data_IF_835775903111
#
_entry.id   IF_835775903111
#
_cell.length_a   1.000
_cell.length_b   1.000
_cell.length_c   1.000
_cell.angle_alpha   90.00
_cell.angle_beta   90.00
_cell.angle_gamma   90.00
#
_symmetry.space_group_name_H-M   'P 1'
#
loop_
_entity.id
_entity.type
_entity.pdbx_description
1 polymer ?
#
# COMPACT_ATOMS: atom_id res chain seq x y z
N UNK A 1 9.84 -65.98 10.66
CA UNK A 1 10.72 -65.37 12.23
C UNK A 1 10.31 -64.47 11.63
N UNK A 2 9.71 -63.40 12.77
CA UNK A 2 8.83 -61.76 13.29
C UNK A 2 10.31 -61.35 13.36
N UNK A 3 11.07 -60.46 13.10
CA UNK A 3 11.96 -59.60 13.44
C UNK A 3 11.12 -58.33 14.07
N UNK A 4 10.84 -58.88 15.62
CA UNK A 4 10.55 -57.03 16.50
C UNK A 4 11.50 -55.81 16.28
N UNK A 5 11.25 -54.72 15.58
CA UNK A 5 12.00 -53.89 15.60
C UNK A 5 12.19 -53.23 16.73
N UNK A 6 13.01 -53.34 17.17
CA UNK A 6 13.14 -52.53 18.67
C UNK A 6 13.47 -50.85 18.19
N UNK A 7 12.30 -50.17 18.56
CA UNK A 7 12.38 -48.64 18.62
C UNK A 7 13.02 -48.27 20.19
N UNK A 8 14.13 -47.64 19.86
CA UNK A 8 15.03 -47.08 21.14
C UNK A 8 13.35 -45.74 21.85
N UNK A 9 13.83 -45.98 22.76
CA UNK A 9 12.59 -44.53 23.73
C UNK A 9 12.99 -43.23 23.22
N UNK A 10 13.93 -43.15 22.67
CA UNK A 10 14.25 -41.37 21.82
C UNK A 10 13.52 -41.26 20.48
N UNK A 11 13.45 -42.98 19.98
CA UNK A 11 12.67 -43.03 18.43
C UNK A 11 10.61 -42.46 18.54
N UNK A 12 11.02 -43.57 19.72
CA UNK A 12 9.51 -43.40 20.30
C UNK A 12 9.01 -41.72 20.67
N UNK A 13 9.73 -40.95 21.54
CA UNK A 13 9.31 -40.01 21.95
C UNK A 13 9.20 -38.92 20.35
N UNK A 14 10.62 -39.39 20.22
CA UNK A 14 10.34 -38.51 18.54
C UNK A 14 9.30 -38.40 17.25
N UNK A 15 8.87 -39.79 17.04
CA UNK A 15 7.64 -39.88 16.86
C UNK A 15 6.62 -38.81 17.09
N UNK A 16 6.43 -39.27 18.75
CA UNK A 16 5.55 -38.75 19.36
C UNK A 16 4.99 -36.75 18.85
N UNK A 17 6.34 -36.49 19.75
CA UNK A 17 6.76 -34.91 19.50
C UNK A 17 6.47 -34.29 18.20
N UNK A 18 7.06 -35.02 16.97
CA UNK A 18 7.09 -34.33 15.88
C UNK A 18 5.99 -33.98 15.18
N UNK A 19 4.68 -34.21 15.27
CA UNK A 19 3.19 -33.67 15.18
C UNK A 19 3.27 -32.36 15.75
N UNK A 20 3.80 -31.58 17.08
CA UNK A 20 3.44 -31.07 17.95
C UNK A 20 4.30 -30.15 17.20
N UNK A 21 5.72 -30.22 17.19
CA UNK A 21 6.55 -29.45 16.53
C UNK A 21 5.87 -29.35 14.97
N UNK A 22 5.58 -29.62 14.53
CA UNK A 22 5.04 -29.23 13.04
C UNK A 22 3.75 -28.45 12.99
N UNK A 23 2.97 -29.10 14.00
CA UNK A 23 1.89 -27.62 14.66
C UNK A 23 2.72 -26.76 15.09
N UNK A 24 3.63 -26.45 15.94
CA UNK A 24 3.71 -24.96 15.82
C UNK A 24 4.48 -24.61 14.91
N UNK A 25 5.43 -25.33 14.47
CA UNK A 25 6.07 -24.29 13.25
C UNK A 25 4.80 -23.70 12.16
N UNK A 26 3.76 -24.95 12.28
CA UNK A 26 2.38 -24.03 10.96
C UNK A 26 2.06 -22.93 11.75
N UNK A 27 1.79 -23.01 12.87
CA UNK A 27 1.17 -21.74 13.90
C UNK A 27 1.86 -20.62 13.81
N UNK A 28 3.49 -21.04 14.00
CA UNK A 28 4.58 -19.85 13.71
C UNK A 28 4.27 -18.73 12.18
N UNK A 29 4.48 -20.03 11.41
CA UNK A 29 4.77 -19.60 9.92
C UNK A 29 3.70 -18.49 9.66
N UNK A 30 1.99 -18.95 10.13
CA UNK A 30 0.98 -18.30 9.80
C UNK A 30 0.97 -17.34 10.47
N UNK A 31 1.37 -17.17 12.22
CA UNK A 31 1.26 -15.75 12.49
C UNK A 31 2.32 -14.25 12.00
N UNK A 32 3.08 -15.27 11.80
CA UNK A 32 4.14 -14.10 10.77
C UNK A 32 3.59 -14.00 9.38
N UNK A 33 2.73 -14.78 8.82
CA UNK A 33 2.47 -14.58 7.92
C UNK A 33 1.13 -13.24 8.07
N UNK A 34 0.12 -13.56 8.44
CA UNK A 34 -0.87 -12.74 9.20
C UNK A 34 -0.51 -11.10 10.08
N UNK A 35 0.71 -11.08 10.09
CA UNK A 35 1.56 -9.94 11.05
C UNK A 35 2.08 -9.35 9.56
N UNK A 36 2.85 -10.26 8.82
CA UNK A 36 3.11 -9.37 7.59
C UNK A 36 2.06 -8.27 6.59
N UNK A 37 0.77 -9.04 7.12
CA UNK A 37 -0.34 -8.78 5.58
C UNK A 37 -0.95 -7.58 6.57
N UNK A 38 -0.72 -7.22 8.02
CA UNK A 38 -1.36 -6.13 8.74
C UNK A 38 -0.17 -4.78 8.59
N UNK A 39 1.38 -5.50 8.60
CA UNK A 39 2.11 -4.37 8.18
C UNK A 39 2.04 -3.53 7.03
N UNK A 40 1.44 -4.89 5.83
CA UNK A 40 1.59 -4.35 4.48
C UNK A 40 0.49 -2.95 4.34
N UNK A 41 -0.72 -3.39 5.00
CA UNK A 41 -1.91 -3.03 5.49
C UNK A 41 -1.92 -1.07 5.99
N UNK A 42 -0.83 -1.42 7.06
CA UNK A 42 -0.53 -0.14 7.63
C UNK A 42 0.38 0.70 6.86
N UNK A 43 0.84 1.10 6.35
CA UNK A 43 1.44 1.61 5.21
C UNK A 43 0.59 1.88 4.59
N UNK A 44 -0.29 1.07 3.41
CA UNK A 44 -1.10 1.44 3.05
C UNK A 44 -2.06 2.92 3.06
N UNK A 45 -2.30 2.62 4.59
CA UNK A 45 -3.06 4.15 5.48
C UNK A 45 -2.50 4.90 5.39
N UNK A 46 -0.93 4.44 6.21
CA UNK A 46 0.00 6.09 6.33
C UNK A 46 0.12 6.68 4.94
N UNK A 47 -0.04 6.25 3.64
CA UNK A 47 0.07 6.38 2.76
C UNK A 47 -1.08 7.58 2.65
N UNK A 48 -2.44 6.69 2.37
CA UNK A 48 -3.30 7.40 2.31
C UNK A 48 -3.54 8.93 3.41
N UNK A 49 -2.97 8.65 4.64
CA UNK A 49 -2.94 9.97 5.23
C UNK A 49 -1.62 11.02 5.03
N UNK A 50 -0.91 10.78 4.25
CA UNK A 50 -0.34 11.69 3.78
C UNK A 50 -0.71 12.41 2.86
N UNK A 51 -1.66 11.82 1.73
CA UNK A 51 -2.14 12.07 0.77
C UNK A 51 -3.19 13.08 1.06
N UNK A 52 -4.13 13.43 2.38
CA UNK A 52 -4.64 14.61 2.75
C UNK A 52 -4.05 15.70 2.63
N UNK A 53 -2.56 15.52 3.23
CA UNK A 53 -1.69 16.73 3.68
C UNK A 53 -1.26 17.27 2.57
N UNK A 54 -0.83 15.94 1.32
CA UNK A 54 -0.30 16.71 0.37
C UNK A 54 -1.58 17.55 -0.39
N UNK A 55 -3.27 17.04 -0.55
CA UNK A 55 -4.14 17.73 -0.76
C UNK A 55 -4.45 19.15 -0.54
N UNK A 56 -4.01 19.31 1.16
CA UNK A 56 -3.80 20.64 1.64
C UNK A 56 -3.25 21.48 1.54
N UNK A 57 -1.99 21.24 1.22
CA UNK A 57 -0.38 22.24 0.76
C UNK A 57 -1.26 22.59 -0.52
N UNK A 58 -1.72 21.25 -1.51
CA UNK A 58 -2.00 22.11 -3.22
C UNK A 58 -3.05 23.08 -3.24
N UNK A 59 -4.04 23.13 -2.07
CA UNK A 59 -5.03 24.17 -2.56
C UNK A 59 -4.77 25.14 -1.71
N UNK A 60 -3.48 25.14 -1.17
CA UNK A 60 -2.65 26.39 -0.61
C UNK A 60 -1.90 27.05 -1.66
N UNK A 61 -1.47 26.56 -2.29
CA UNK A 61 -0.46 26.74 -3.40
C UNK A 61 -1.31 27.50 -4.25
N UNK A 62 -2.52 26.71 -4.60
CA UNK A 62 -3.13 27.54 -5.46
C UNK A 62 -3.95 28.56 -5.18
N UNK A 63 -4.34 28.66 -3.88
CA UNK A 63 -4.96 30.36 -3.05
C UNK A 63 -3.97 31.24 -3.04
N UNK A 64 -2.44 30.76 -3.27
CA UNK A 64 -1.01 31.61 -3.27
C UNK A 64 -0.94 32.30 -5.13
N UNK A 65 -1.77 31.87 -5.98
CA UNK A 65 -1.54 31.40 -7.02
C UNK A 65 0.18 30.95 -7.26
N UNK A 66 0.96 29.57 -7.13
CA UNK A 66 2.05 29.30 -6.77
C UNK A 66 2.17 28.01 -8.32
N UNK A 67 2.19 28.78 -8.98
CA UNK A 67 1.97 27.39 -10.30
C UNK A 67 2.66 26.30 -10.58
N UNK A 68 4.45 26.75 -9.87
CA UNK A 68 5.49 25.89 -10.09
C UNK A 68 5.28 24.87 -8.94
N UNK A 69 4.86 25.52 -7.79
CA UNK A 69 4.60 24.53 -6.49
C UNK A 69 3.07 23.58 -6.82
N UNK A 70 2.19 24.12 -7.26
CA UNK A 70 1.22 23.42 -8.05
C UNK A 70 1.43 22.48 -8.74
N UNK A 71 2.48 22.47 -9.74
CA UNK A 71 2.53 21.34 -11.15
C UNK A 71 3.76 20.21 -9.88
N UNK A 72 4.34 21.08 -8.80
CA UNK A 72 5.20 19.52 -8.25
C UNK A 72 4.39 19.09 -7.47
N UNK A 73 3.46 19.36 -6.43
CA UNK A 73 2.35 19.26 -5.51
C UNK A 73 1.81 17.87 -6.28
N UNK A 74 1.17 18.36 -7.51
CA UNK A 74 0.46 17.73 -8.44
C UNK A 74 1.21 16.37 -8.52
N UNK A 75 2.47 15.96 -9.37
CA UNK A 75 3.55 15.18 -9.75
C UNK A 75 3.42 14.60 -8.23
N UNK A 76 3.61 14.64 -7.29
CA UNK A 76 3.85 13.92 -5.95
C UNK A 76 2.52 13.18 -5.33
N UNK A 77 1.10 13.45 -5.87
CA UNK A 77 -0.18 13.32 -5.43
C UNK A 77 -0.33 12.22 -6.19
N UNK A 78 0.18 12.43 -7.90
CA UNK A 78 0.05 11.39 -9.08
C UNK A 78 1.15 9.69 -8.69
N UNK A 79 2.30 10.39 -7.66
CA UNK A 79 2.92 9.81 -7.64
C UNK A 79 2.63 8.59 -6.32
N UNK A 80 2.02 9.35 -5.33
CA UNK A 80 0.99 8.43 -3.84
C UNK A 80 0.08 7.54 -4.90
N UNK A 81 -0.71 8.26 -5.37
CA UNK A 81 -1.72 6.92 -6.11
C UNK A 81 -1.14 6.25 -6.92
N UNK A 82 -0.21 6.33 -7.69
CA UNK A 82 0.59 4.95 -8.41
C UNK A 82 1.36 4.25 -7.50
N UNK A 83 1.71 4.13 -6.55
CA UNK A 83 2.36 3.87 -5.52
C UNK A 83 1.04 3.17 -4.50
N UNK A 84 0.11 3.61 -4.32
CA UNK A 84 -1.35 2.62 -4.05
C UNK A 84 -1.64 1.61 -4.38
N UNK A 85 -1.59 1.94 -5.73
CA UNK A 85 -2.01 1.02 -6.73
C UNK A 85 -1.16 -0.26 -6.62
N UNK A 86 0.37 -0.34 -7.09
CA UNK A 86 0.98 -0.62 -7.70
C UNK A 86 1.45 -1.73 -6.46
N UNK A 87 1.36 -1.19 -5.47
CA UNK A 87 2.25 -1.21 -4.01
C UNK A 87 3.44 -1.18 -4.49
N UNK A 88 4.37 -1.44 -2.97
CA UNK A 88 6.43 -1.30 -2.73
C UNK A 88 6.10 -2.78 -2.23
N UNK A 89 6.79 -3.81 -3.09
CA UNK A 89 7.45 -4.87 -2.35
C UNK A 89 8.81 -4.72 -1.95
N UNK A 90 9.76 -3.58 -2.20
CA UNK A 90 11.05 -3.02 -0.86
C UNK A 90 10.40 -2.37 0.27
N UNK A 91 8.86 -1.59 0.08
CA UNK A 91 8.86 -1.59 1.44
C UNK A 91 7.22 -2.12 1.40
N UNK A 92 6.90 -2.93 2.49
CA UNK A 92 5.46 -3.62 2.57
C UNK A 92 4.23 -3.05 2.57
N UNK A 93 3.66 -1.82 1.70
CA UNK A 93 2.95 -1.48 1.14
C UNK A 93 2.08 -2.33 -0.10
N UNK A 94 0.96 -2.82 0.79
CA UNK A 94 -0.08 -3.37 -0.17
C UNK A 94 -1.33 -3.24 0.61
N UNK A 95 -1.80 -2.79 -0.95
CA UNK A 95 -3.52 -2.17 -0.82
C UNK A 95 -4.13 -3.81 -0.40
N UNK A 96 -5.35 -4.04 0.93
CA UNK A 96 -5.82 -5.09 0.56
C UNK A 96 -7.33 -4.59 -0.19
N UNK A 97 -6.93 -5.09 -1.85
CA UNK A 97 -7.90 -4.71 -2.89
C UNK A 97 -9.11 -6.02 -2.17
N UNK A 98 -10.37 -5.28 -2.08
CA UNK A 98 -11.48 -6.26 -1.87
C UNK A 98 -12.49 -5.11 -2.34
N UNK A 99 -13.67 -5.66 -2.80
CA UNK A 99 -15.25 -5.08 -3.07
C UNK A 99 -15.06 -3.50 -2.84
N UNK A 100 -14.71 -3.64 -1.68
CA UNK A 100 -15.10 -1.74 -1.20
C UNK A 100 -13.80 -0.86 -0.83
N UNK A 101 -12.66 -0.99 -1.35
CA UNK A 101 -11.54 -0.49 -1.38
C UNK A 101 -11.57 -0.48 -2.83
N UNK A 102 -11.71 -0.88 -3.49
CA UNK A 102 -11.15 -0.71 -5.04
C UNK A 102 -12.05 0.20 -5.39
N UNK A 103 -13.48 0.22 -5.80
CA UNK A 103 -14.37 1.45 -5.99
C UNK A 103 -13.99 3.01 -5.27
N UNK A 104 -13.39 3.09 -4.31
CA UNK A 104 -13.16 3.92 -2.85
C UNK A 104 -12.08 4.76 -3.80
N UNK A 105 -11.14 3.99 -4.23
CA UNK A 105 -9.88 4.10 -4.64
C UNK A 105 -10.07 5.10 -5.67
N UNK A 106 -11.28 3.96 -7.00
CA UNK A 106 -11.19 4.69 -8.09
C UNK A 106 -11.98 6.24 -8.40
N UNK A 107 -12.63 5.76 -7.19
CA UNK A 107 -13.40 7.56 -7.01
C UNK A 107 -12.22 8.44 -6.40
N UNK A 108 -11.37 8.33 -5.93
CA UNK A 108 -10.28 9.00 -5.40
C UNK A 108 -9.45 9.90 -6.84
N UNK A 109 -9.74 8.66 -7.82
CA UNK A 109 -8.84 8.92 -8.90
C UNK A 109 -9.29 9.67 -9.59
N UNK A 110 -10.68 9.82 -10.29
CA UNK A 110 -11.63 9.88 -10.64
C UNK A 110 -11.61 11.64 -10.23
N UNK A 111 -12.12 11.61 -9.21
CA UNK A 111 -12.14 13.12 -8.40
C UNK A 111 -10.87 13.92 -8.69
N UNK A 112 -9.27 12.94 -8.58
CA UNK A 112 -8.33 14.18 -8.62
C UNK A 112 -8.05 14.19 -10.16
N UNK A 113 -8.73 13.36 -11.39
CA UNK A 113 -8.18 13.79 -12.27
C UNK A 113 -9.27 14.78 -13.15
N UNK A 114 -10.39 15.11 -12.91
CA UNK A 114 -11.28 16.30 -12.54
C UNK A 114 -10.41 16.77 -12.36
N UNK A 115 -10.02 17.43 -10.90
CA UNK A 115 -9.65 18.43 -10.45
C UNK A 115 -8.20 19.13 -10.93
N UNK A 116 -7.31 17.94 -11.94
CA UNK A 116 -6.43 18.43 -12.05
C UNK A 116 -6.46 19.22 -13.95
N UNK A 117 -7.42 18.54 -14.54
CA UNK A 117 -8.28 19.73 -15.69
C UNK A 117 -8.15 20.61 -15.53
N UNK A 118 -9.35 20.96 -14.25
CA UNK A 118 -9.83 22.04 -13.89
C UNK A 118 -8.64 23.25 -13.54
N UNK A 119 -7.33 22.54 -12.61
CA UNK A 119 -6.23 23.90 -12.43
C UNK A 119 -5.09 24.29 -12.91
N UNK A 120 -4.89 22.63 -14.33
CA UNK A 120 -3.67 22.71 -15.09
C UNK A 120 -3.79 22.43 -16.40
N UNK A 121 -5.06 22.49 -16.69
CA UNK A 121 -5.29 22.64 -18.21
C UNK A 121 -5.35 24.22 -18.85
N UNK A 122 -5.58 25.27 -17.53
CA UNK A 122 -5.24 26.39 -18.59
C UNK A 122 -3.73 27.12 -18.77
N UNK A 123 -4.11 27.27 -19.97
CA UNK A 123 -2.60 28.33 -20.49
C UNK A 123 -2.82 29.79 -20.11
N UNK A 124 -1.77 30.62 -18.90
CA UNK A 124 -2.22 31.77 -19.08
C UNK A 124 -1.45 31.76 -20.64
N UNK A 125 -2.24 33.09 -20.91
CA UNK A 125 -2.27 33.91 -22.24
C UNK A 125 -1.14 34.11 -21.98
N UNK A 126 0.25 34.11 -23.28
CA UNK A 126 1.61 34.76 -23.45
C UNK A 126 0.52 35.74 -23.86
N UNK A 127 1.19 36.80 -22.77
CA UNK A 127 0.84 38.97 -22.79
C UNK A 127 1.84 39.52 -23.51
N UNK A 128 1.94 38.63 -25.20
CA UNK A 128 2.14 39.27 -26.16
C UNK A 128 0.77 39.27 -27.24
N UNK A 129 -0.45 38.99 -26.67
CA UNK A 129 -1.63 39.55 -27.25
C UNK A 129 -2.40 40.88 -26.62
N UNK A 130 -1.74 41.62 -25.96
CA UNK A 130 -2.21 42.61 -25.56
C UNK A 130 -1.77 43.80 -25.99
N UNK A 131 -0.95 43.62 -27.14
CA UNK A 131 -0.29 44.94 -27.69
C UNK A 131 -1.85 45.39 -28.76
#
# INVERSE_FOLDING_TARGET
MVTRTHWGLGTKLALVASPFIALALLLITLTLWVSWQLDGGAAALNEAGRMRMQTFRLSLSISTNEREAVAREARQFDGSLALLRQGDPDRPLFMPWDDETRPRFEAVNGDWSRFRQRWMAQPTPPLATLG
#
